data_IF_699538560691
#
_entry.id   IF_699538560691
#
_cell.length_a   1.000
_cell.length_b   1.000
_cell.length_c   1.000
_cell.angle_alpha   90.00
_cell.angle_beta   90.00
_cell.angle_gamma   90.00
#
_symmetry.space_group_name_H-M   'P 1'
#
loop_
_entity.id
_entity.type
_entity.pdbx_description
1 polymer ?
#
# COMPACT_ATOMS: atom_id res chain seq x y z
N UNK A 1 -14.04 -21.87 -21.90
CA UNK A 1 -13.87 -20.56 -21.14
C UNK A 1 -14.12 -19.45 -21.80
N UNK A 2 -14.83 -18.47 -21.31
CA UNK A 2 -14.91 -17.70 -22.66
C UNK A 2 -16.37 -16.85 -21.98
N UNK A 3 -16.66 -16.65 -20.82
CA UNK A 3 -18.15 -15.49 -20.41
C UNK A 3 -17.19 -14.36 -18.91
N UNK A 4 -16.30 -14.90 -17.83
CA UNK A 4 -15.67 -13.79 -17.26
C UNK A 4 -15.25 -12.67 -17.55
N UNK A 5 -14.72 -12.81 -19.11
CA UNK A 5 -13.33 -11.85 -20.36
C UNK A 5 -14.28 -11.07 -20.68
N UNK A 6 -15.69 -10.44 -20.51
CA UNK A 6 -16.13 -9.07 -21.17
C UNK A 6 -16.45 -7.65 -20.11
N UNK A 7 -15.92 -8.34 -18.68
CA UNK A 7 -16.75 -7.21 -17.87
C UNK A 7 -15.00 -6.37 -17.04
N UNK A 8 -13.80 -7.68 -16.78
CA UNK A 8 -12.78 -7.34 -16.39
C UNK A 8 -11.81 -6.86 -18.05
N UNK A 9 -11.28 -5.67 -17.62
CA UNK A 9 -10.75 -4.76 -18.84
C UNK A 9 -8.77 -5.24 -18.48
N UNK A 10 -8.60 -5.36 -18.01
CA UNK A 10 -7.33 -5.39 -16.97
C UNK A 10 -7.16 -6.04 -15.49
N UNK A 11 -6.60 -7.13 -15.23
CA UNK A 11 -6.26 -7.18 -13.90
C UNK A 11 -4.63 -7.79 -13.78
N UNK A 12 -4.04 -7.08 -12.81
CA UNK A 12 -3.03 -7.30 -12.33
C UNK A 12 -2.66 -7.95 -10.93
N UNK A 13 -1.57 -8.65 -10.90
CA UNK A 13 -0.57 -9.40 -9.60
C UNK A 13 0.60 -8.45 -9.97
N UNK A 14 1.00 -8.07 -8.37
CA UNK A 14 2.34 -7.59 -8.12
C UNK A 14 2.74 -7.99 -6.76
N UNK A 15 4.22 -7.74 -6.37
CA UNK A 15 4.58 -7.58 -5.58
C UNK A 15 5.31 -6.15 -5.30
N UNK A 16 5.52 -5.65 -3.62
CA UNK A 16 5.86 -4.36 -3.55
C UNK A 16 7.53 -4.49 -2.27
N UNK A 17 8.49 -3.92 -2.70
CA UNK A 17 9.34 -3.11 -1.28
C UNK A 17 9.41 -1.82 -1.06
N UNK A 18 8.94 -1.37 -0.11
CA UNK A 18 9.34 -0.18 0.25
C UNK A 18 10.58 0.59 1.24
N UNK A 19 10.61 1.89 1.20
CA UNK A 19 11.57 2.29 2.68
C UNK A 19 11.21 4.03 2.59
N UNK A 20 11.43 4.16 4.00
CA UNK A 20 11.07 5.86 4.20
C UNK A 20 11.91 6.34 5.29
N UNK A 21 12.15 7.38 5.21
CA UNK A 21 13.35 8.16 6.66
C UNK A 21 12.25 9.51 6.51
N UNK A 22 12.20 9.70 7.76
CA UNK A 22 11.74 10.48 8.60
C UNK A 22 12.96 11.52 9.59
N UNK A 23 13.46 13.02 9.81
CA UNK A 23 13.94 13.25 10.54
C UNK A 23 13.47 14.41 10.89
N UNK A 24 13.63 14.50 12.47
CA UNK A 24 13.00 16.14 13.01
C UNK A 24 14.08 17.17 12.78
N UNK A 25 13.87 18.02 12.05
CA UNK A 25 14.83 19.19 12.11
C UNK A 25 15.18 20.11 13.83
N UNK A 26 14.49 20.44 14.33
CA UNK A 26 14.82 20.99 15.43
C UNK A 26 14.14 20.40 16.89
N UNK A 27 14.80 18.87 16.94
CA UNK A 27 14.23 18.02 17.82
C UNK A 27 14.74 18.46 19.01
N UNK A 28 14.00 18.79 20.05
CA UNK A 28 13.79 18.87 21.56
C UNK A 28 15.33 17.62 22.19
N UNK A 29 16.14 17.84 23.09
CA UNK A 29 17.24 17.12 23.51
C UNK A 29 16.58 15.78 24.08
N UNK A 30 15.33 15.52 24.36
CA UNK A 30 15.06 14.12 24.73
C UNK A 30 13.94 13.72 23.75
N UNK A 31 13.94 14.21 22.60
CA UNK A 31 12.80 13.37 21.53
C UNK A 31 13.58 12.94 20.44
N UNK A 32 13.40 11.84 20.31
CA UNK A 32 13.49 10.59 18.95
C UNK A 32 13.57 11.59 18.00
N UNK A 33 14.57 12.07 16.88
CA UNK A 33 14.80 12.34 15.94
C UNK A 33 15.09 11.72 14.66
N UNK A 34 14.55 10.51 14.88
CA UNK A 34 15.16 9.71 13.09
C UNK A 34 14.06 8.80 13.64
N UNK A 35 13.04 8.76 12.42
CA UNK A 35 12.19 7.82 12.09
C UNK A 35 12.26 6.41 10.89
N UNK A 36 12.33 5.35 11.08
CA UNK A 36 12.46 4.34 9.62
C UNK A 36 11.41 3.52 9.18
N UNK A 37 10.95 3.26 8.19
CA UNK A 37 9.59 2.75 7.55
C UNK A 37 10.40 1.73 6.51
N UNK A 38 10.06 0.32 6.53
CA UNK A 38 10.34 -0.26 5.14
C UNK A 38 9.05 -1.80 5.50
N UNK A 39 8.67 -1.58 4.14
CA UNK A 39 7.32 -2.82 4.14
C UNK A 39 7.83 -3.22 3.11
N UNK A 40 7.59 -4.79 3.13
CA UNK A 40 6.91 -5.45 2.04
C UNK A 40 5.63 -5.98 1.94
N UNK A 41 4.90 -6.21 0.62
CA UNK A 41 3.55 -6.31 0.50
C UNK A 41 2.98 -6.68 -0.76
N UNK A 42 1.93 -7.60 -1.13
CA UNK A 42 1.26 -7.78 -2.42
C UNK A 42 -0.18 -7.12 -2.40
N UNK A 43 -0.62 -7.05 -3.85
CA UNK A 43 -1.23 -6.02 -4.38
C UNK A 43 -1.78 -6.78 -5.91
N UNK A 44 -3.19 -6.33 -5.86
CA UNK A 44 -4.00 -6.62 -6.41
C UNK A 44 -4.61 -5.04 -7.06
N UNK A 45 -4.66 -5.08 -8.74
CA UNK A 45 -5.31 -4.03 -9.29
C UNK A 45 -6.22 -4.52 -10.53
N UNK A 46 -7.50 -4.17 -10.31
CA UNK A 46 -8.43 -4.37 -11.55
C UNK A 46 -8.94 -3.13 -12.27
N UNK A 47 -9.48 -3.04 -13.32
CA UNK A 47 -10.02 -2.28 -14.50
C UNK A 47 -11.37 -3.24 -14.80
N UNK A 48 -12.31 -2.66 -14.10
CA UNK A 48 -14.10 -3.31 -14.61
C UNK A 48 -14.53 -2.24 -15.39
N UNK A 49 -14.86 -2.51 -16.85
CA UNK A 49 -15.32 -1.39 -17.34
C UNK A 49 -14.57 -0.35 -17.69
N UNK A 50 -14.66 0.45 -18.67
CA UNK A 50 -14.10 1.83 -18.73
C UNK A 50 -14.28 2.74 -17.56
N UNK A 51 -15.25 2.31 -16.74
CA UNK A 51 -15.76 3.54 -16.11
C UNK A 51 -15.61 3.15 -14.07
N UNK A 52 -15.61 1.68 -14.42
CA UNK A 52 -14.44 1.54 -12.54
C UNK A 52 -13.18 0.71 -12.40
N UNK A 53 -12.54 1.31 -11.35
CA UNK A 53 -11.69 0.64 -11.32
C UNK A 53 -11.19 0.36 -9.65
N UNK A 54 -10.45 -0.39 -9.54
CA UNK A 54 -10.12 -0.53 -8.41
C UNK A 54 -9.04 -1.15 -7.21
N UNK A 55 -8.21 -1.01 -6.55
CA UNK A 55 -6.93 -2.07 -5.86
C UNK A 55 -7.24 -2.17 -4.87
N UNK A 56 -6.34 -3.48 -4.50
CA UNK A 56 -6.37 -3.37 -2.95
C UNK A 56 -4.66 -4.20 -2.44
N UNK A 57 -4.10 -3.71 -1.28
CA UNK A 57 -2.88 -4.25 -1.29
C UNK A 57 -3.16 -4.63 -0.03
N UNK A 58 -1.77 -5.84 0.62
CA UNK A 58 -2.13 -5.92 1.91
C UNK A 58 -0.34 -5.80 2.17
N UNK A 59 -0.01 -4.94 2.98
CA UNK A 59 1.50 -4.64 3.37
C UNK A 59 1.87 -5.75 4.97
N UNK A 60 3.15 -5.35 5.43
CA UNK A 60 3.55 -5.68 6.24
C UNK A 60 4.85 -5.46 6.37
N UNK A 61 4.89 -4.74 7.62
CA UNK A 61 6.05 -3.61 8.25
C UNK A 61 7.39 -4.65 8.73
N UNK A 62 8.23 -4.47 8.14
CA UNK A 62 9.49 -4.61 8.41
C UNK A 62 10.65 -4.00 9.89
N UNK A 63 9.92 -2.92 9.58
CA UNK A 63 10.92 -1.80 10.59
C UNK A 63 9.98 -1.42 11.53
N UNK A 64 10.26 -1.13 12.72
CA UNK A 64 9.24 -0.44 13.80
C UNK A 64 9.33 1.30 13.05
N UNK A 65 8.25 1.77 13.08
CA UNK A 65 7.78 2.96 13.18
C UNK A 65 7.53 4.00 13.93
N UNK A 66 7.40 5.44 14.66
CA UNK A 66 7.21 6.34 15.74
C UNK A 66 6.01 5.97 16.28
N UNK A 67 4.42 5.29 15.53
CA UNK A 67 3.25 5.08 15.95
C UNK A 67 2.83 3.91 15.32
N UNK A 68 3.75 2.65 15.45
CA UNK A 68 3.47 1.52 14.18
C UNK A 68 4.42 0.52 14.79
N UNK A 69 3.70 -0.61 15.87
CA UNK A 69 4.81 -1.86 15.80
C UNK A 69 4.90 -2.47 15.15
N UNK A 70 5.82 -3.31 15.24
CA UNK A 70 6.15 -4.10 13.98
C UNK A 70 5.34 -5.32 14.14
N UNK A 71 5.31 -5.61 12.66
CA UNK A 71 4.37 -7.10 12.42
C UNK A 71 3.02 -6.77 12.49
N UNK A 72 2.70 -5.16 12.21
CA UNK A 72 0.76 -4.66 12.03
C UNK A 72 0.24 -4.82 10.77
N UNK A 73 -0.10 -6.05 10.34
CA UNK A 73 0.19 -6.09 8.62
C UNK A 73 -1.12 -5.09 8.66
N UNK A 74 -1.22 -4.07 7.13
CA UNK A 74 -1.98 -2.87 6.91
C UNK A 74 -2.41 -3.33 5.31
N UNK A 75 -3.89 -3.44 5.46
CA UNK A 75 -4.49 -3.80 4.35
C UNK A 75 -5.20 -2.10 3.71
N UNK A 76 -4.90 -1.87 2.40
CA UNK A 76 -5.07 -0.39 1.54
C UNK A 76 -6.06 -1.26 0.77
N UNK A 77 -7.22 -0.16 0.31
CA UNK A 77 -7.89 -0.49 -0.83
C UNK A 77 -8.48 0.79 -1.29
N UNK A 78 -8.57 1.02 -2.51
CA UNK A 78 -8.73 1.85 -3.64
C UNK A 78 -10.32 1.49 -4.32
N UNK A 79 -11.49 2.49 -4.67
CA UNK A 79 -12.51 2.29 -5.65
C UNK A 79 -12.17 3.32 -6.22
N UNK A 80 -12.70 3.58 -7.57
CA UNK A 80 -12.59 5.31 -8.25
C UNK A 80 -13.78 4.51 -9.40
N UNK A 81 -14.42 5.43 -9.83
CA UNK A 81 -15.52 5.29 -10.77
C UNK A 81 -15.38 6.63 -11.93
N UNK A 82 -15.42 6.60 -12.78
CA UNK A 82 -15.63 8.04 -13.97
C UNK A 82 -16.75 8.02 -14.54
N UNK A 83 -17.46 8.74 -14.77
CA UNK A 83 -18.63 8.97 -15.50
C UNK A 83 -18.80 10.30 -16.58
#
# INVERSE_FOLDING_TARGET
GKRAGGYVNDWRFYVFAEGAQLRLQDALPEQDDDFSLASVGIGTRAQLADWLSGSLDWAFPLLEGTNTDKHDSRLHFSVQASF
#
